data_IF_255945046668
#
_entry.id   IF_255945046668
#
_cell.length_a   1.000
_cell.length_b   1.000
_cell.length_c   1.000
_cell.angle_alpha   90.00
_cell.angle_beta   90.00
_cell.angle_gamma   90.00
#
_symmetry.space_group_name_H-M   'P 1'
#
loop_
_entity.id
_entity.type
_entity.pdbx_description
1 polymer ?
#
# COMPACT_ATOMS: atom_id res chain seq x y z
N UNK A 1 40.73 -25.14 4.69
CA UNK A 1 40.89 -23.69 5.69
C UNK A 1 39.81 -23.52 4.48
N UNK A 2 38.29 -24.17 4.76
CA UNK A 2 37.52 -23.84 5.22
C UNK A 2 36.40 -22.78 4.08
N UNK A 3 35.68 -22.93 2.94
CA UNK A 3 33.93 -22.28 2.93
C UNK A 3 32.95 -23.22 3.74
N UNK A 4 32.46 -22.31 4.75
CA UNK A 4 31.62 -22.42 5.50
C UNK A 4 31.25 -20.73 6.74
N UNK A 5 30.73 -19.65 5.54
CA UNK A 5 30.02 -19.30 6.68
C UNK A 5 29.16 -17.80 6.14
N UNK A 6 28.58 -18.20 4.78
CA UNK A 6 27.31 -17.73 4.85
C UNK A 6 25.49 -17.34 4.56
N UNK A 7 25.43 -19.16 4.65
CA UNK A 7 23.89 -19.52 4.99
C UNK A 7 23.82 -19.93 6.31
N UNK A 8 24.54 -19.09 7.12
CA UNK A 8 23.85 -19.23 8.78
C UNK A 8 22.53 -18.41 9.09
N UNK A 9 22.32 -17.11 8.43
CA UNK A 9 21.55 -15.92 8.59
C UNK A 9 19.87 -16.35 8.38
N UNK A 10 19.87 -17.39 7.92
CA UNK A 10 18.29 -17.42 6.85
C UNK A 10 17.38 -19.06 7.06
N UNK A 11 18.14 -19.26 8.53
CA UNK A 11 17.96 -20.58 9.40
C UNK A 11 17.85 -20.43 10.16
N UNK A 12 17.24 -19.68 11.62
CA UNK A 12 16.49 -20.23 13.20
C UNK A 12 15.59 -18.87 13.29
N UNK A 13 14.03 -19.15 12.27
CA UNK A 13 13.21 -18.61 13.34
C UNK A 13 12.02 -19.79 12.91
N UNK A 14 12.17 -20.90 13.49
CA UNK A 14 11.34 -21.49 13.99
C UNK A 14 11.49 -21.92 15.42
N UNK A 15 10.22 -21.45 15.99
CA UNK A 15 9.81 -21.72 17.53
C UNK A 15 10.22 -20.47 18.15
N UNK A 16 9.03 -19.67 18.00
CA UNK A 16 8.54 -18.64 19.04
C UNK A 16 6.80 -18.77 18.92
N UNK A 17 6.10 -19.69 19.92
CA UNK A 17 5.18 -19.66 19.97
C UNK A 17 4.78 -18.83 20.93
N UNK A 18 4.81 -17.34 20.29
CA UNK A 18 4.42 -15.93 21.11
C UNK A 18 3.03 -16.07 20.70
N UNK A 19 1.81 -16.05 22.02
CA UNK A 19 0.52 -15.59 22.02
C UNK A 19 0.94 -13.88 21.80
N UNK A 20 0.51 -13.70 20.88
CA UNK A 20 0.70 -11.79 19.67
C UNK A 20 -0.24 -11.66 20.38
N UNK A 21 -1.06 -10.83 21.71
CA UNK A 21 -2.16 -9.92 21.96
C UNK A 21 -2.53 -9.67 20.70
N UNK A 22 -4.00 -9.30 19.99
CA UNK A 22 -4.38 -8.84 18.75
C UNK A 22 -4.00 -7.37 18.97
N UNK A 23 -3.57 -6.91 17.97
CA UNK A 23 -3.24 -5.12 18.45
C UNK A 23 -4.54 -4.41 18.25
N UNK A 24 -4.89 -3.45 19.39
CA UNK A 24 -6.57 -3.10 19.61
C UNK A 24 -6.65 -1.92 18.47
N UNK A 25 -7.80 -1.73 18.45
CA UNK A 25 -7.87 -0.57 17.14
C UNK A 25 -7.12 0.78 17.24
N UNK A 26 -7.20 0.81 18.60
CA UNK A 26 -6.51 2.67 19.31
C UNK A 26 -5.20 1.80 18.94
N UNK A 27 -4.31 1.56 19.04
CA UNK A 27 -3.14 0.86 18.35
C UNK A 27 -2.73 0.90 17.12
N UNK A 28 -3.84 1.10 15.94
CA UNK A 28 -3.40 1.65 14.84
C UNK A 28 -4.06 2.92 14.68
N UNK A 29 -5.17 3.49 15.50
CA UNK A 29 -5.34 4.67 15.01
C UNK A 29 -4.11 5.87 15.83
N UNK A 30 -3.42 5.49 16.65
CA UNK A 30 -1.98 6.24 17.02
C UNK A 30 -1.07 5.76 16.06
N UNK A 31 -0.61 4.63 15.59
CA UNK A 31 0.29 4.68 14.62
C UNK A 31 -0.15 5.28 13.57
N UNK A 32 -1.14 5.47 12.74
CA UNK A 32 -1.91 5.80 11.86
C UNK A 32 -1.62 7.38 12.05
N UNK A 33 -2.21 7.86 13.57
CA UNK A 33 -1.88 9.58 13.88
C UNK A 33 -0.35 10.12 13.36
N UNK A 34 0.69 9.02 13.98
CA UNK A 34 2.10 9.09 14.18
C UNK A 34 2.67 9.54 12.74
N UNK A 35 2.19 8.42 11.85
CA UNK A 35 2.74 8.18 10.64
C UNK A 35 2.67 9.23 9.45
N UNK A 36 1.39 9.98 9.61
CA UNK A 36 0.65 10.77 9.07
C UNK A 36 1.33 12.22 9.30
N UNK A 37 1.34 11.85 10.56
CA UNK A 37 1.94 13.51 11.59
C UNK A 37 3.40 13.62 10.98
N UNK A 38 4.02 12.63 10.91
CA UNK A 38 5.84 12.29 10.35
C UNK A 38 5.96 12.66 9.04
N UNK A 39 4.99 11.54 8.12
CA UNK A 39 5.43 11.41 7.20
C UNK A 39 4.96 12.79 5.81
N UNK A 40 4.23 13.73 6.78
CA UNK A 40 3.68 15.08 6.05
C UNK A 40 5.26 15.96 5.18
N UNK A 41 6.90 15.24 5.78
CA UNK A 41 7.79 15.70 5.87
C UNK A 41 8.89 15.06 4.95
N UNK A 42 8.32 13.50 4.22
CA UNK A 42 8.87 12.70 3.76
C UNK A 42 8.27 12.64 1.98
N UNK A 43 9.40 13.09 1.61
CA UNK A 43 9.12 13.38 0.24
C UNK A 43 9.00 11.69 -0.53
N UNK A 44 8.15 11.94 -1.98
CA UNK A 44 7.92 10.66 -2.18
C UNK A 44 8.05 10.96 -3.77
N UNK A 45 8.34 9.85 -5.01
CA UNK A 45 8.97 10.46 -5.89
C UNK A 45 9.89 11.08 -6.53
N UNK A 46 9.48 11.97 -7.22
CA UNK A 46 10.54 13.64 -7.89
C UNK A 46 10.07 14.16 -6.60
N UNK A 47 9.54 14.22 -5.38
CA UNK A 47 9.83 15.43 -4.47
C UNK A 47 8.79 16.01 -4.83
N UNK A 48 7.65 15.84 -5.40
CA UNK A 48 6.68 17.01 -5.68
C UNK A 48 5.31 16.86 -4.58
N UNK A 49 5.20 15.82 -3.59
CA UNK A 49 4.46 15.45 -3.07
C UNK A 49 5.13 13.82 -2.28
N UNK A 50 4.48 14.56 -0.56
CA UNK A 50 5.04 13.11 0.34
C UNK A 50 4.21 11.61 0.21
N UNK A 51 4.75 11.14 0.96
CA UNK A 51 4.48 9.60 0.35
C UNK A 51 2.91 9.33 0.91
N UNK A 52 2.26 10.46 2.78
CA UNK A 52 1.53 10.64 3.31
C UNK A 52 0.28 11.72 2.53
N UNK A 53 1.20 12.77 1.81
CA UNK A 53 0.32 13.75 0.79
C UNK A 53 -0.24 12.74 -0.04
N UNK A 54 0.45 11.83 -0.88
CA UNK A 54 -0.16 10.90 -2.09
C UNK A 54 -0.91 10.03 -1.66
N UNK A 55 -1.24 9.35 -0.88
CA UNK A 55 -2.22 9.07 0.30
C UNK A 55 -3.14 9.25 0.08
N UNK A 56 -3.68 10.79 1.18
CA UNK A 56 -4.57 11.73 1.11
C UNK A 56 -5.40 12.09 -0.01
N UNK A 57 -4.14 12.40 -0.75
CA UNK A 57 -4.94 12.60 -2.22
C UNK A 57 -5.27 11.24 -3.16
N UNK A 58 -4.68 10.39 -3.05
CA UNK A 58 -6.06 9.23 -3.70
C UNK A 58 -6.94 8.90 -2.63
N UNK A 59 -7.38 9.13 -1.56
CA UNK A 59 -8.11 8.97 -1.23
C UNK A 59 -9.30 10.16 -1.50
N UNK A 60 -8.49 11.20 -1.15
CA UNK A 60 -9.61 12.48 -1.74
C UNK A 60 -10.35 12.28 -3.18
N UNK A 61 -9.40 12.00 -4.08
CA UNK A 61 -9.68 11.09 -5.32
C UNK A 61 -10.76 10.40 -5.50
N UNK A 62 -10.71 9.14 -5.00
CA UNK A 62 -11.33 8.43 -5.01
C UNK A 62 -12.69 8.68 -3.95
N UNK A 63 -12.99 9.65 -2.87
CA UNK A 63 -14.00 10.29 -2.41
C UNK A 63 -15.26 11.18 -3.63
N UNK A 64 -13.90 12.19 -4.31
CA UNK A 64 -14.72 12.86 -5.29
C UNK A 64 -15.60 12.19 -6.40
N UNK A 65 -15.03 11.06 -6.62
CA UNK A 65 -15.57 10.34 -7.64
C UNK A 65 -16.76 9.23 -6.81
N UNK A 66 -16.97 9.84 -5.38
CA UNK A 66 -18.15 8.37 -5.08
C UNK A 66 -17.79 7.37 -4.96
N UNK A 67 -16.93 7.17 -4.68
CA UNK A 67 -16.27 5.62 -4.19
C UNK A 67 -17.42 5.48 -2.80
N UNK A 68 -17.00 4.06 -2.57
CA UNK A 68 -17.33 3.04 -1.14
C UNK A 68 -16.76 3.58 -0.23
N UNK A 69 -17.44 3.67 0.96
CA UNK A 69 -16.22 3.95 1.86
C UNK A 69 -14.93 3.05 2.16
N UNK A 70 -15.32 1.84 1.99
CA UNK A 70 -14.55 0.55 1.97
C UNK A 70 -13.07 1.07 0.96
N UNK A 71 -13.70 1.12 -0.43
CA UNK A 71 -12.11 1.55 -1.07
C UNK A 71 -11.88 3.49 -0.92
N UNK A 72 -12.65 4.32 -0.53
CA UNK A 72 -12.09 5.26 -0.02
C UNK A 72 -10.54 4.86 0.86
N UNK A 73 -11.07 4.08 1.93
CA UNK A 73 -9.81 3.88 3.27
C UNK A 73 -8.58 2.57 2.27
N UNK A 74 -9.12 2.09 1.07
CA UNK A 74 -8.52 1.30 0.81
C UNK A 74 -7.40 2.49 -0.12
N UNK A 75 -7.99 3.55 -0.71
CA UNK A 75 -7.27 4.46 -1.35
C UNK A 75 -6.17 5.57 -0.50
N UNK A 76 -6.53 5.33 0.61
CA UNK A 76 -6.11 6.19 1.56
C UNK A 76 -4.93 5.17 2.62
N UNK A 77 -4.67 3.89 2.18
CA UNK A 77 -3.71 2.95 3.13
C UNK A 77 -3.48 2.15 2.14
N UNK A 78 -3.23 2.39 0.63
CA UNK A 78 -2.60 1.61 -0.26
C UNK A 78 -1.13 1.26 0.05
N UNK A 79 -0.51 2.30 0.38
CA UNK A 79 1.25 2.45 0.07
C UNK A 79 1.43 2.47 1.81
N UNK A 80 0.69 2.14 2.52
CA UNK A 80 0.92 1.96 3.56
C UNK A 80 2.19 0.76 4.20
N UNK A 81 2.80 0.14 3.48
CA UNK A 81 3.34 -1.03 3.23
C UNK A 81 4.57 -0.72 2.79
N UNK A 82 4.93 0.47 2.07
CA UNK A 82 6.15 1.37 2.46
C UNK A 82 6.58 1.48 3.74
N UNK A 83 6.37 1.60 4.58
CA UNK A 83 7.21 2.22 5.84
C UNK A 83 7.91 1.28 6.69
N UNK A 84 7.59 0.07 6.30
CA UNK A 84 8.42 -1.08 7.25
C UNK A 84 7.75 -1.38 8.29
N UNK A 85 6.92 -2.36 8.05
CA UNK A 85 6.36 -3.05 10.01
C UNK A 85 7.26 -4.22 10.50
N UNK A 86 7.95 -3.98 10.59
CA UNK A 86 9.16 -5.30 11.66
C UNK A 86 8.06 -5.16 12.81
N UNK A 87 7.21 -6.10 12.71
CA UNK A 87 6.21 -6.48 13.90
C UNK A 87 7.03 -6.53 15.30
N UNK A 88 7.13 -5.42 16.06
CA UNK A 88 5.75 -4.59 16.24
C UNK A 88 6.11 -3.00 15.62
N UNK A 89 5.11 -2.25 14.77
CA UNK A 89 4.38 -1.17 14.54
C UNK A 89 5.84 -0.14 14.94
N UNK A 90 6.93 -0.53 14.51
CA UNK A 90 8.11 0.33 14.77
C UNK A 90 8.90 0.98 13.55
N UNK A 91 8.37 2.28 13.45
CA UNK A 91 8.81 3.41 12.69
C UNK A 91 10.31 3.31 12.69
N UNK A 92 11.17 3.30 11.89
CA UNK A 92 12.62 3.26 11.87
C UNK A 92 12.65 5.01 11.00
N UNK A 93 13.17 5.80 10.75
CA UNK A 93 13.67 6.70 9.34
C UNK A 93 14.77 5.77 8.51
N UNK A 94 15.31 5.27 8.83
CA UNK A 94 15.97 4.42 7.59
C UNK A 94 15.37 3.46 6.74
N UNK A 95 13.88 2.73 6.95
CA UNK A 95 12.99 1.77 6.16
C UNK A 95 12.22 2.96 4.98
N UNK A 96 12.63 4.51 4.52
CA UNK A 96 12.38 4.70 3.44
C UNK A 96 12.99 4.54 2.62
N UNK A 97 12.70 3.30 2.27
CA UNK A 97 13.48 2.77 0.92
C UNK A 97 13.51 3.66 -0.12
N UNK A 98 14.15 4.08 -1.26
CA UNK A 98 14.24 4.77 -2.55
C UNK A 98 13.48 4.00 -3.33
N UNK A 99 12.31 4.30 -3.77
CA UNK A 99 11.58 3.09 -4.97
C UNK A 99 12.80 3.68 -6.10
N UNK A 100 13.27 4.66 -6.54
CA UNK A 100 14.15 4.51 -7.43
C UNK A 100 15.42 3.91 -7.37
N UNK A 101 16.20 3.48 -5.99
CA UNK A 101 17.09 3.05 -6.40
C UNK A 101 17.32 1.19 -5.47
N UNK A 102 15.88 1.19 -5.59
CA UNK A 102 15.66 -0.33 -5.35
C UNK A 102 15.54 -1.00 -6.28
N UNK A 103 16.62 -2.24 -6.16
CA UNK A 103 16.83 -3.45 -6.60
C UNK A 103 16.16 -4.39 -6.32
N UNK A 104 15.05 -4.82 -5.39
CA UNK A 104 14.31 -5.88 -5.52
C UNK A 104 13.18 -5.59 -5.09
N UNK A 105 11.47 -6.15 -5.73
CA UNK A 105 10.26 -5.36 -5.38
C UNK A 105 10.14 -6.33 -3.81
N UNK A 106 9.57 -5.05 -3.12
CA UNK A 106 9.30 -5.30 -1.75
C UNK A 106 8.22 -5.77 -1.25
N UNK A 107 7.02 -5.95 -2.16
CA UNK A 107 6.14 -6.13 -2.03
C UNK A 107 5.20 -5.41 -0.91
N UNK A 108 5.15 -4.42 -1.44
CA UNK A 108 4.69 -3.48 -0.04
C UNK A 108 2.75 -3.42 -0.18
N UNK A 109 2.21 -3.91 -1.33
CA UNK A 109 0.91 -4.19 -1.39
C UNK A 109 0.59 -5.36 -0.36
N UNK A 110 1.31 -6.38 -0.41
CA UNK A 110 1.28 -7.79 0.64
C UNK A 110 1.52 -7.59 1.87
N UNK A 111 2.86 -6.23 2.09
CA UNK A 111 3.18 -5.74 3.50
C UNK A 111 2.07 -5.30 4.18
N UNK A 112 1.45 -4.15 3.66
CA UNK A 112 0.17 -3.27 3.26
C UNK A 112 -1.26 -4.20 3.97
N UNK A 113 -1.34 -4.77 3.13
CA UNK A 113 -2.62 -5.69 3.38
C UNK A 113 -2.58 -6.89 4.55
N UNK A 114 -1.52 -7.34 4.36
CA UNK A 114 -1.10 -8.16 5.67
C UNK A 114 -1.26 -7.33 7.35
N UNK A 115 -0.70 -6.23 7.19
CA UNK A 115 -0.58 -5.57 8.56
C UNK A 115 -1.95 -5.39 9.14
N UNK A 116 -2.90 -5.01 7.56
CA UNK A 116 -4.29 -4.51 7.77
C UNK A 116 -5.18 -5.66 7.96
N UNK A 117 -4.97 -6.69 7.77
CA UNK A 117 -5.82 -7.75 7.82
C UNK A 117 -7.01 -8.09 9.14
N UNK A 118 -6.21 -7.43 10.34
CA UNK A 118 -6.46 -8.00 11.80
C UNK A 118 -8.08 -7.09 11.77
N UNK A 119 -7.93 -5.66 11.36
CA UNK A 119 -8.83 -4.33 11.23
C UNK A 119 -9.84 -4.50 10.15
N UNK A 120 -9.57 -4.45 9.33
CA UNK A 120 -10.37 -4.46 7.94
C UNK A 120 -11.07 -5.94 7.25
N UNK A 121 -12.21 -5.91 6.76
CA UNK A 121 -12.98 -6.52 5.58
C UNK A 121 -12.23 -6.48 4.39
N UNK A 122 -12.16 -7.72 3.63
CA UNK A 122 -11.66 -8.02 2.57
C UNK A 122 -11.74 -6.81 1.38
N UNK A 123 -13.24 -6.45 1.59
CA UNK A 123 -13.41 -4.99 0.64
C UNK A 123 -12.42 -3.53 1.08
N UNK A 124 -11.88 -3.68 2.03
CA UNK A 124 -10.48 -2.68 2.33
C UNK A 124 -9.25 -3.63 1.68
N UNK A 125 -9.26 -4.74 2.23
CA UNK A 125 -8.18 -5.62 1.99
C UNK A 125 -7.25 -5.92 0.42
N UNK A 126 -8.24 -6.53 -0.10
CA UNK A 126 -7.94 -6.97 -1.46
C UNK A 126 -7.87 -5.77 -2.62
N UNK A 127 -8.29 -4.55 -2.70
CA UNK A 127 -8.06 -3.58 -3.48
C UNK A 127 -6.47 -2.91 -3.36
N UNK A 128 -5.88 -2.68 -1.83
CA UNK A 128 -4.71 -2.22 -1.21
C UNK A 128 -4.13 -3.91 -1.65
N UNK A 129 -4.35 -4.98 -1.43
CA UNK A 129 -3.21 -6.24 -2.09
C UNK A 129 -3.23 -6.10 -3.73
N UNK A 130 -4.09 -5.71 -3.93
CA UNK A 130 -4.14 -6.07 -6.05
C UNK A 130 -3.31 -4.78 -6.93
N UNK A 131 -3.56 -3.50 -6.08
CA UNK A 131 -3.23 -2.10 -6.48
C UNK A 131 -1.93 -2.01 -7.25
N UNK A 132 -1.03 -2.96 -7.18
CA UNK A 132 0.25 -3.30 -7.89
C UNK A 132 -0.04 -4.22 -8.84
N UNK A 133 -0.68 -5.37 -9.01
CA UNK A 133 -1.55 -6.33 -10.06
C UNK A 133 -2.04 -5.62 -11.14
N UNK A 134 -3.28 -4.64 -10.60
CA UNK A 134 -3.94 -3.44 -11.19
C UNK A 134 -2.84 -2.88 -12.31
N UNK A 135 -1.68 -2.10 -11.83
CA UNK A 135 -1.23 -1.50 -12.63
C UNK A 135 -0.27 -2.64 -13.57
N UNK A 136 0.01 -3.43 -13.25
CA UNK A 136 0.89 -4.73 -14.56
C UNK A 136 -0.40 -5.01 -15.71
N UNK A 137 -1.75 -5.12 -15.00
CA UNK A 137 -3.35 -5.26 -16.05
C UNK A 137 -3.06 -3.94 -17.00
N UNK A 138 -3.35 -2.90 -16.39
CA UNK A 138 -3.69 -1.52 -17.03
C UNK A 138 -2.17 -1.21 -18.45
N UNK A 139 -1.11 -1.47 -18.13
CA UNK A 139 -0.10 -1.44 -18.39
C UNK A 139 -0.14 -2.77 -19.96
N UNK A 140 -0.81 -3.77 -19.54
CA UNK A 140 -0.85 -5.08 -20.27
C UNK A 140 -2.07 -4.58 -21.98
N UNK A 141 -3.22 -4.00 -20.95
CA UNK A 141 -4.69 -3.88 -21.86
C UNK A 141 -5.13 -2.51 -22.14
N UNK A 142 -4.22 -1.59 -21.52
CA UNK A 142 -4.95 -0.13 -22.00
C UNK A 142 -2.64 0.43 -22.38
N UNK A 143 -2.54 0.55 -24.14
CA UNK A 143 -1.49 0.81 -24.81
C UNK A 143 -0.84 2.41 -24.04
N UNK A 144 -2.00 3.27 -24.20
CA UNK A 144 -1.82 4.56 -23.77
C UNK A 144 -1.41 4.80 -21.72
N UNK A 145 -1.96 3.88 -21.28
CA UNK A 145 -1.84 4.02 -20.05
C UNK A 145 -0.08 3.58 -19.45
N UNK A 146 0.36 2.55 -20.78
CA UNK A 146 1.39 2.64 -20.45
C UNK A 146 3.27 3.19 -20.74
N UNK A 147 2.56 4.59 -21.75
CA UNK A 147 3.06 5.73 -22.16
C UNK A 147 3.09 6.88 -21.35
N UNK A 148 2.20 7.04 -20.85
CA UNK A 148 2.04 7.86 -19.55
C UNK A 148 2.55 7.65 -17.82
N UNK A 149 3.29 6.54 -17.76
CA UNK A 149 3.82 6.20 -16.59
C UNK A 149 5.21 6.65 -16.39
N UNK A 150 5.80 6.89 -15.06
CA UNK A 150 6.92 8.38 -14.37
C UNK A 150 7.62 6.81 -15.36
N UNK A 151 8.98 7.87 -14.90
CA UNK A 151 9.97 6.99 -14.86
C UNK A 151 10.45 6.19 -13.48
N UNK A 152 9.59 6.05 -12.87
CA UNK A 152 10.02 5.78 -11.39
C UNK A 152 8.61 4.11 -11.66
N UNK A 153 7.66 4.69 -11.74
CA UNK A 153 6.52 3.71 -11.97
C UNK A 153 6.75 2.47 -13.08
N UNK A 154 7.64 3.29 -14.24
CA UNK A 154 8.19 1.84 -14.93
C UNK A 154 9.24 1.04 -14.39
N UNK A 155 10.10 1.98 -13.69
CA UNK A 155 11.18 0.87 -13.23
C UNK A 155 10.76 0.15 -11.88
N UNK A 156 9.51 -0.01 -11.19
CA UNK A 156 9.46 -0.62 -10.11
C UNK A 156 7.86 -1.71 -11.27
N UNK A 157 7.61 -1.21 -12.03
CA UNK A 157 7.02 -2.11 -12.99
C UNK A 157 7.71 -3.24 -13.81
N UNK A 158 9.24 -3.56 -13.69
CA UNK A 158 10.03 -4.16 -14.18
C UNK A 158 10.72 -5.05 -13.33
N UNK A 159 10.47 -4.58 -11.81
CA UNK A 159 11.01 -5.61 -10.95
C UNK A 159 9.47 -6.28 -10.35
N UNK A 160 8.77 -5.72 -10.63
CA UNK A 160 6.93 -6.38 -10.69
C UNK A 160 7.05 -7.35 -11.22
N UNK A 161 7.82 -8.18 -12.21
CA UNK A 161 7.43 -8.88 -13.59
C UNK A 161 6.80 -8.21 -14.43
N UNK A 162 6.78 -6.94 -14.72
CA UNK A 162 6.19 -5.91 -15.88
C UNK A 162 4.41 -6.53 -16.27
N UNK A 163 4.14 -5.97 -17.47
CA UNK A 163 3.00 -5.92 -17.72
C UNK A 163 2.45 -7.81 -17.55
N UNK A 164 1.11 -7.57 -17.44
CA UNK A 164 0.36 -9.27 -17.42
C UNK A 164 0.25 -10.19 -18.45
N UNK A 165 0.33 -11.16 -18.60
CA UNK A 165 0.04 -12.05 -20.30
C UNK A 165 -1.43 -11.58 -20.07
N UNK A 166 -2.05 -12.33 -21.62
CA UNK A 166 -3.40 -12.34 -21.85
C UNK A 166 -3.78 -13.64 -20.78
N UNK A 167 -3.09 -14.81 -19.99
CA UNK A 167 -3.61 -15.63 -19.15
C UNK A 167 -3.81 -15.00 -18.13
N UNK A 168 -2.59 -14.26 -17.45
CA UNK A 168 -2.69 -13.73 -16.42
C UNK A 168 -3.74 -12.39 -16.10
N UNK A 169 -3.91 -11.48 -17.30
CA UNK A 169 -5.10 -10.71 -17.62
C UNK A 169 -6.60 -11.30 -17.21
N UNK A 170 -7.12 -12.56 -17.84
CA UNK A 170 -8.29 -13.15 -17.36
C UNK A 170 -8.26 -13.40 -15.88
N UNK A 171 -7.42 -14.10 -15.77
CA UNK A 171 -7.01 -14.62 -14.08
C UNK A 171 -7.07 -13.46 -13.05
N UNK A 172 -6.76 -12.48 -13.45
CA UNK A 172 -6.99 -10.89 -12.78
C UNK A 172 -8.23 -11.06 -13.10
N UNK A 173 -9.00 -10.64 -13.36
CA UNK A 173 -10.42 -10.37 -13.49
C UNK A 173 -11.29 -10.72 -12.92
N UNK A 174 -11.03 -11.93 -12.84
CA UNK A 174 -11.59 -13.17 -11.81
C UNK A 174 -11.44 -13.03 -11.03
N UNK A 175 -10.70 -12.04 -10.12
CA UNK A 175 -10.23 -12.00 -8.81
C UNK A 175 -11.71 -11.11 -7.79
N UNK A 176 -11.88 -11.53 -7.09
CA UNK A 176 -12.57 -10.47 -5.87
C UNK A 176 -12.08 -9.22 -6.01
N UNK A 177 -12.68 -7.87 -6.40
CA UNK A 177 -12.43 -6.94 -5.75
C UNK A 177 -11.30 -6.24 -7.37
N UNK A 178 -10.70 -7.23 -8.00
CA UNK A 178 -10.28 -6.08 -9.20
C UNK A 178 -10.71 -5.23 -9.49
N UNK A 179 -11.43 -4.96 -9.98
CA UNK A 179 -12.57 -3.58 -10.67
C UNK A 179 -12.11 -2.44 -9.49
N UNK A 180 -12.47 -2.74 -8.27
CA UNK A 180 -12.13 -1.37 -7.28
C UNK A 180 -10.60 -1.04 -7.43
N UNK A 181 -9.51 -2.53 -7.02
CA UNK A 181 -8.23 -2.42 -7.38
C UNK A 181 -7.89 -1.68 -8.60
N UNK A 182 -8.50 -1.92 -9.99
CA UNK A 182 -8.34 -0.86 -11.29
C UNK A 182 -8.70 0.89 -10.79
N UNK A 183 -9.96 0.69 -9.97
CA UNK A 183 -9.95 1.86 -10.16
C UNK A 183 -9.41 2.66 -9.02
N UNK A 184 -8.86 2.17 -7.93
CA UNK A 184 -7.60 2.29 -6.63
C UNK A 184 -6.60 3.24 -7.92
N UNK A 185 -5.70 2.17 -8.37
CA UNK A 185 -4.74 2.14 -9.02
C UNK A 185 -4.44 3.31 -9.90
N UNK A 186 -5.84 4.10 -10.51
CA UNK A 186 -5.85 5.00 -11.32
C UNK A 186 -6.08 6.09 -10.82
N UNK A 187 -6.36 6.28 -9.21
CA UNK A 187 -6.22 7.33 -8.43
C UNK A 187 -5.00 7.68 -8.02
N UNK A 188 -3.80 6.32 -7.77
CA UNK A 188 -2.89 6.25 -7.33
C UNK A 188 -1.65 6.98 -8.76
N UNK A 189 -2.18 6.79 -9.46
CA UNK A 189 -1.13 7.62 -10.57
C UNK A 189 -1.99 8.93 -10.57
N UNK A 190 -2.87 9.54 -10.55
CA UNK A 190 -3.04 11.23 -10.55
C UNK A 190 -2.70 11.86 -9.11
N UNK A 191 -2.48 10.65 -8.07
CA UNK A 191 -2.22 11.80 -7.12
C UNK A 191 -0.89 12.11 -6.91
N UNK A 192 -0.40 13.09 -7.48
CA UNK A 192 0.81 13.40 -7.67
C UNK A 192 1.27 15.23 -7.85
N UNK A 193 -0.26 15.63 -7.47
CA UNK A 193 0.18 16.82 -7.35
C UNK A 193 0.70 17.74 -6.09
N UNK A 194 1.44 18.58 -6.93
CA UNK A 194 2.50 19.42 -5.91
C UNK A 194 1.58 20.63 -4.77
N UNK A 195 1.56 20.20 -4.08
CA UNK A 195 0.41 21.14 -2.86
C UNK A 195 -1.16 21.80 -3.35
N UNK A 196 -1.78 20.37 -3.99
CA UNK A 196 -2.91 20.06 -3.11
C UNK A 196 -3.75 20.63 -2.13
N UNK A 197 -3.99 20.92 -1.75
CA UNK A 197 -5.18 20.89 -0.43
C UNK A 197 -5.99 20.20 -0.87
N UNK A 198 -5.86 18.61 0.63
CA UNK A 198 -7.04 17.72 0.17
C UNK A 198 -7.04 17.93 1.72
N UNK A 199 -8.65 16.70 2.59
CA UNK A 199 -8.76 16.81 3.80
C UNK A 199 -7.30 15.97 4.46
N UNK A 200 -7.32 15.99 5.45
CA UNK A 200 -6.16 15.62 6.60
C UNK A 200 -6.91 13.66 7.20
N UNK A 201 -5.81 13.51 7.61
CA UNK A 201 -5.87 11.71 8.36
C UNK A 201 -7.72 12.44 9.02
N UNK A 202 -7.60 13.04 10.41
CA UNK A 202 -8.64 13.37 10.99
C UNK A 202 -9.86 13.41 10.21
N UNK A 203 -10.52 13.95 9.11
CA UNK A 203 -11.56 14.37 8.03
C UNK A 203 -11.83 12.16 8.00
N UNK A 204 -11.08 11.47 7.43
CA UNK A 204 -11.06 10.17 7.39
C UNK A 204 -11.40 9.22 8.67
N UNK A 205 -10.86 9.65 9.79
CA UNK A 205 -10.73 8.69 11.17
C UNK A 205 -12.29 8.42 11.19
N UNK A 206 -13.75 8.91 10.98
CA UNK A 206 -15.23 8.24 11.46
C UNK A 206 -15.26 7.03 10.09
N UNK A 207 -14.75 7.48 9.18
CA UNK A 207 -14.72 6.00 8.09
C UNK A 207 -13.51 5.10 8.33
N UNK A 208 -12.70 5.25 9.07
CA UNK A 208 -11.57 3.91 9.66
C UNK A 208 -12.62 3.29 10.92
N UNK A 209 -13.12 4.27 11.49
CA UNK A 209 -13.71 3.67 13.09
C UNK A 209 -15.38 2.61 12.36
N UNK A 210 -15.85 3.28 11.25
CA UNK A 210 -16.76 2.28 10.44
C UNK A 210 -16.26 1.08 10.06
N UNK A 211 -15.36 1.08 9.13
CA UNK A 211 -14.94 0.17 8.54
C UNK A 211 -14.41 -1.09 9.18
N UNK A 212 -13.25 -0.53 10.72
CA UNK A 212 -13.25 -1.91 11.50
C UNK A 212 -14.37 -2.93 11.60
N UNK A 213 -13.83 -4.15 11.58
CA UNK A 213 -14.26 -5.49 11.65
C UNK A 213 -14.94 -5.57 12.99
N UNK A 214 -16.53 -5.86 13.04
CA UNK A 214 -17.35 -5.77 14.00
C UNK A 214 -16.71 -6.22 15.38
N UNK A 215 -15.89 -6.98 15.37
CA UNK A 215 -15.12 -7.26 17.02
C UNK A 215 -14.29 -6.61 17.35
N UNK A 216 -13.98 -5.02 16.53
CA UNK A 216 -13.41 -4.42 17.11
C UNK A 216 -13.74 -2.91 17.13
N UNK A 217 -15.15 -2.73 16.72
CA UNK A 217 -16.24 -1.54 16.92
C UNK A 217 -16.22 -1.57 18.43
N UNK A 218 -16.38 -0.29 18.98
CA UNK A 218 -16.91 0.00 20.39
C UNK A 218 -18.42 0.70 20.68
#
# INVERSE_FOLDING_TARGET
MSRRNKNKKCRELSNAEGTENPISSAELFDFLSDLFFRGQNMTYGKGEVSMCGHMLQTADLAAQAGASSSLIIASLLHDIGHFGTDYPMHFNSESHSHMRSASQDCRHEEAGATLLTPFFGSDVIEPIRLHVAAKRYLCATEPEYNVQLSKTTRHTLGLQGGMLTDIEVETFLDLPYSKEAIQLRRWDDFAMAAKKSVPDLEYYMGLLEEALVSNLKR
#
